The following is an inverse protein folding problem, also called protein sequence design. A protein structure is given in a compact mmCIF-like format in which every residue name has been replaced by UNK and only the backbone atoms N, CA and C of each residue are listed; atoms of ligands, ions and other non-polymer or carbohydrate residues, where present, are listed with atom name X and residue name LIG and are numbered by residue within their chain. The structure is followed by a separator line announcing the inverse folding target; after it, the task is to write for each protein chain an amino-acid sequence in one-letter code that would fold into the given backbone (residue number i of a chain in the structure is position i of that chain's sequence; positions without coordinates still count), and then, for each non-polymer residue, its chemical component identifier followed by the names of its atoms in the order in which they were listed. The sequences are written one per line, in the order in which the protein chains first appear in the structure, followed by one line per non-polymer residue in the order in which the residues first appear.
data_IF_071826300648
#
_entry.id   IF_071826300648
#
_cell.length_a   1.000
_cell.length_b   1.000
_cell.length_c   1.000
_cell.angle_alpha   90.00
_cell.angle_beta   90.00
_cell.angle_gamma   90.00
#
_symmetry.space_group_name_H-M   'P 1'
#
loop_
_entity.id
_entity.type
_entity.pdbx_description
1 polymer ?
#
# COMPACT_ATOMS: atom_id res chain seq x y z
N UNK A 1 -25.44 2.50 -9.92
CA UNK A 1 -24.98 3.06 -10.87
C UNK A 1 -24.89 5.03 -10.44
N UNK A 2 -23.68 5.41 -9.98
CA UNK A 2 -23.40 6.92 -10.06
C UNK A 2 -21.94 6.96 -10.10
N UNK A 3 -21.75 7.73 -11.75
CA UNK A 3 -20.80 7.82 -12.13
C UNK A 3 -20.15 9.25 -11.47
N UNK A 4 -19.22 9.62 -10.97
CA UNK A 4 -18.50 10.97 -11.15
C UNK A 4 -17.10 11.43 -11.57
N UNK A 5 -17.22 11.51 -13.12
CA UNK A 5 -16.75 12.21 -13.60
C UNK A 5 -16.25 13.36 -13.10
N UNK A 6 -15.54 14.24 -12.78
CA UNK A 6 -14.43 15.63 -12.30
C UNK A 6 -13.38 14.95 -13.18
N UNK A 7 -13.08 16.42 -14.15
CA UNK A 7 -12.74 16.89 -15.14
C UNK A 7 -11.79 17.76 -14.41
N UNK A 8 -10.57 17.73 -16.04
CA UNK A 8 -9.54 18.81 -15.98
C UNK A 8 -8.05 18.73 -14.43
N UNK A 9 -7.28 18.01 -15.77
CA UNK A 9 -5.75 18.79 -15.52
C UNK A 9 -4.78 18.54 -14.98
N UNK A 10 -3.68 17.88 -14.98
CA UNK A 10 -2.72 17.11 -14.70
C UNK A 10 -1.06 17.93 -14.25
N UNK A 11 -0.89 17.24 -13.14
CA UNK A 11 -0.01 17.15 -12.80
C UNK A 11 1.21 15.73 -12.93
N UNK A 12 1.55 15.51 -14.35
CA UNK A 12 2.50 14.68 -14.85
C UNK A 12 3.64 15.32 -14.97
N UNK A 13 4.17 15.65 -13.58
CA UNK A 13 5.79 16.59 -13.75
C UNK A 13 6.54 14.96 -14.17
N UNK A 14 7.18 15.34 -15.03
CA UNK A 14 8.40 14.87 -15.72
C UNK A 14 9.70 14.81 -14.81
N UNK A 15 9.69 13.76 -14.15
CA UNK A 15 11.44 12.90 -13.60
C UNK A 15 11.43 12.12 -13.94
N UNK A 16 12.73 12.19 -14.64
CA UNK A 16 13.46 11.11 -15.32
C UNK A 16 14.74 10.70 -14.65
N UNK A 17 13.72 9.85 -13.59
CA UNK A 17 14.99 9.11 -12.93
C UNK A 17 14.68 8.02 -12.41
N UNK A 18 16.09 7.05 -12.55
CA UNK A 18 15.90 5.59 -12.56
C UNK A 18 15.19 4.11 -11.46
N UNK A 19 14.80 5.80 -10.79
CA UNK A 19 13.74 4.89 -9.43
C UNK A 19 12.38 4.19 -9.76
N UNK A 20 12.14 3.44 -10.51
CA UNK A 20 10.77 2.82 -10.94
C UNK A 20 10.06 1.79 -9.73
N UNK A 21 9.84 2.72 -9.03
CA UNK A 21 8.64 1.93 -7.66
C UNK A 21 7.36 1.59 -8.39
N UNK A 22 7.46 0.38 -8.96
CA UNK A 22 6.49 -0.48 -9.34
C UNK A 22 5.11 -0.39 -8.38
N UNK A 23 4.03 -0.17 -8.64
CA UNK A 23 3.03 -0.76 -7.50
C UNK A 23 1.97 -1.29 -8.12
N UNK A 24 1.83 -2.55 -7.09
CA UNK A 24 1.06 -3.38 -7.59
C UNK A 24 -0.49 -3.22 -6.72
N UNK A 25 -1.61 -2.55 -7.12
CA UNK A 25 -2.66 -2.47 -6.51
C UNK A 25 -3.94 -2.43 -7.19
N UNK A 26 -5.17 -2.80 -6.87
CA UNK A 26 -6.40 -2.81 -6.80
C UNK A 26 -7.32 -2.96 -7.48
N UNK A 27 -7.83 -3.79 -8.62
CA UNK A 27 -9.24 -4.22 -9.10
C UNK A 27 -9.61 -5.90 -9.65
N UNK A 28 -10.42 -6.51 -9.46
CA UNK A 28 -10.84 -7.86 -9.50
C UNK A 28 -11.09 -8.48 -10.89
N UNK A 29 -10.47 -9.45 -11.12
CA UNK A 29 -11.22 -10.34 -12.08
C UNK A 29 -11.99 -11.73 -12.10
N UNK A 30 -13.21 -11.92 -11.88
CA UNK A 30 -13.70 -13.35 -11.43
C UNK A 30 -13.30 -14.30 -12.11
N UNK A 31 -12.48 -14.96 -12.02
CA UNK A 31 -12.57 -16.26 -12.35
C UNK A 31 -12.88 -17.48 -11.39
N UNK A 32 -13.96 -18.46 -11.66
CA UNK A 32 -14.68 -19.57 -10.78
C UNK A 32 -13.47 -20.63 -11.20
N UNK A 33 -12.40 -20.72 -10.46
CA UNK A 33 -11.68 -21.91 -10.05
C UNK A 33 -10.74 -22.08 -8.95
N UNK A 34 -10.71 -23.24 -8.68
CA UNK A 34 -9.83 -23.56 -7.47
C UNK A 34 -8.57 -22.92 -7.46
N UNK A 35 -7.82 -22.64 -8.18
CA UNK A 35 -6.06 -22.42 -8.40
C UNK A 35 -5.83 -21.14 -9.14
N UNK A 36 -5.64 -20.05 -7.83
CA UNK A 36 -4.84 -19.16 -7.94
C UNK A 36 -3.86 -19.28 -8.59
N UNK A 37 -2.30 -20.14 -8.87
CA UNK A 37 -1.35 -20.18 -8.90
C UNK A 37 -0.78 -19.59 -10.50
N UNK A 38 -1.92 -19.46 -11.63
CA UNK A 38 -1.34 -19.39 -12.94
C UNK A 38 -1.53 -18.22 -13.17
N UNK A 39 -1.90 -16.95 -12.55
CA UNK A 39 -1.97 -15.69 -13.08
C UNK A 39 -1.21 -14.92 -12.65
N UNK A 40 -0.60 -15.42 -12.07
CA UNK A 40 0.64 -14.37 -11.37
C UNK A 40 2.04 -14.32 -12.35
N UNK A 41 2.55 -15.90 -12.51
CA UNK A 41 4.05 -15.97 -13.62
C UNK A 41 3.86 -15.03 -14.48
N UNK A 42 2.49 -15.10 -15.09
CA UNK A 42 2.52 -14.29 -16.98
C UNK A 42 2.34 -13.16 -16.63
N UNK A 43 1.83 -12.12 -15.52
CA UNK A 43 1.55 -10.71 -15.45
C UNK A 43 2.74 -10.47 -14.60
N UNK A 44 3.98 -11.43 -13.78
CA UNK A 44 5.46 -10.78 -13.32
C UNK A 44 6.25 -10.41 -14.88
N UNK A 45 5.95 -11.85 -15.76
CA UNK A 45 6.90 -11.65 -17.29
C UNK A 45 6.51 -10.44 -18.00
N UNK A 46 5.15 -10.27 -17.80
CA UNK A 46 4.95 -8.81 -18.89
C UNK A 46 5.51 -7.89 -18.59
N UNK A 47 4.92 -7.63 -16.90
CA UNK A 47 5.82 -6.68 -16.45
C UNK A 47 7.37 -6.14 -15.78
N UNK A 48 8.12 -7.71 -16.45
CA UNK A 48 9.57 -7.12 -16.16
C UNK A 48 9.76 -6.51 -17.59
N UNK A 49 9.10 -6.86 -19.31
CA UNK A 49 9.17 -6.41 -20.60
C UNK A 49 8.10 -5.02 -20.45
N UNK A 50 7.19 -4.40 -19.41
CA UNK A 50 6.60 -3.40 -20.07
C UNK A 50 6.81 -3.11 -18.22
N UNK A 51 7.26 -1.55 -18.12
CA UNK A 51 6.97 -1.02 -16.43
C UNK A 51 5.41 -0.27 -16.69
N UNK A 52 4.34 -1.52 -16.30
CA UNK A 52 3.27 -1.40 -15.76
C UNK A 52 3.03 -1.34 -14.32
N UNK A 53 2.14 -0.56 -13.82
CA UNK A 53 1.45 -0.61 -12.08
C UNK A 53 0.48 -1.59 -11.90
N UNK A 54 0.27 -2.76 -11.56
CA UNK A 54 -1.00 -3.58 -11.79
C UNK A 54 -1.73 -3.58 -10.87
N UNK A 55 -3.00 -3.59 -11.86
CA UNK A 55 -4.47 -3.33 -11.73
C UNK A 55 -4.90 -4.62 -10.42
N UNK A 56 -5.00 -5.15 -9.83
CA UNK A 56 -5.07 -5.91 -8.59
C UNK A 56 -6.16 -6.44 -7.35
N UNK A 57 -7.24 -6.56 -7.47
CA UNK A 57 -8.21 -7.02 -6.15
C UNK A 57 -8.86 -7.90 -5.93
N UNK A 58 -9.11 -8.34 -4.54
CA UNK A 58 -9.56 -9.08 -4.01
C UNK A 58 -10.84 -8.66 -3.12
N UNK A 59 -12.19 -9.33 -2.73
CA UNK A 59 -13.43 -9.32 -2.38
C UNK A 59 -12.81 -9.28 -0.60
N UNK A 60 -11.71 -9.86 0.02
CA UNK A 60 -11.87 -10.43 1.48
C UNK A 60 -10.02 -10.10 1.89
N UNK A 61 -9.70 -9.67 3.16
CA UNK A 61 -8.42 -9.22 3.36
C UNK A 61 -8.12 -10.58 3.14
N UNK A 62 -8.33 -11.77 3.64
CA UNK A 62 -7.38 -13.39 3.50
C UNK A 62 -7.48 -13.98 2.15
N UNK A 63 -8.15 -13.51 0.86
CA UNK A 63 -8.01 -13.47 -0.30
C UNK A 63 -6.96 -12.78 -0.53
N UNK A 64 -6.78 -11.63 -0.19
CA UNK A 64 -5.08 -10.73 -0.56
C UNK A 64 -3.86 -11.17 -0.14
N UNK A 65 -4.11 -11.46 1.35
CA UNK A 65 -2.78 -12.21 2.15
C UNK A 65 -2.39 -13.62 1.46
N UNK A 66 -3.13 -14.18 1.09
CA UNK A 66 -3.08 -15.24 0.73
C UNK A 66 -2.57 -14.94 -0.79
N UNK A 67 -3.21 -13.86 -1.72
CA UNK A 67 -2.28 -13.92 -3.03
C UNK A 67 -0.80 -13.28 -2.77
N UNK A 68 -0.66 -12.33 -1.47
CA UNK A 68 1.07 -11.79 -1.22
C UNK A 68 1.86 -13.02 -1.17
N UNK A 69 1.48 -13.66 0.02
CA UNK A 69 1.96 -15.08 0.13
C UNK A 69 2.48 -16.22 -1.21
N UNK A 70 1.53 -16.42 -1.87
CA UNK A 70 1.93 -16.99 -3.11
C UNK A 70 3.02 -15.97 -4.17
N UNK A 71 2.86 -14.54 -4.27
CA UNK A 71 3.91 -13.35 -4.40
C UNK A 71 5.27 -13.28 -3.90
N UNK A 72 5.03 -13.86 -2.63
CA UNK A 72 6.54 -13.91 -1.93
C UNK A 72 7.52 -15.13 -2.44
N UNK A 73 6.31 -16.14 -3.23
CA UNK A 73 7.45 -17.36 -3.34
C UNK A 73 7.64 -17.40 -4.38
N UNK A 74 6.69 -16.45 -5.20
CA UNK A 74 7.80 -16.10 -6.76
C UNK A 74 8.50 -15.31 -6.53
N UNK A 75 8.47 -13.76 -6.24
CA UNK A 75 9.78 -13.33 -5.97
C UNK A 75 10.73 -14.42 -5.38
N UNK A 76 11.02 -15.25 -4.49
CA UNK A 76 11.95 -15.94 -3.83
C UNK A 76 12.25 -16.63 -5.43
N UNK A 77 12.05 -17.17 -6.10
CA UNK A 77 12.18 -17.52 -7.17
C UNK A 77 12.28 -17.02 -8.38
N UNK A 78 11.72 -15.97 -8.75
CA UNK A 78 12.73 -15.06 -9.37
C UNK A 78 14.24 -14.38 -9.49
N UNK A 79 14.27 -14.39 -7.91
CA UNK A 79 15.71 -13.72 -7.61
C UNK A 79 16.74 -14.67 -7.05
N UNK A 80 16.54 -16.10 -7.22
CA UNK A 80 17.17 -16.96 -7.51
C UNK A 80 17.29 -17.26 -9.13
N UNK A 81 16.76 -17.17 -9.85
CA UNK A 81 17.32 -17.70 -11.30
C UNK A 81 17.43 -16.48 -12.02
N UNK A 82 16.86 -15.20 -12.09
CA UNK A 82 16.92 -14.13 -12.93
C UNK A 82 18.05 -12.91 -12.25
N UNK A 83 18.03 -13.18 -11.07
CA UNK A 83 19.26 -12.30 -10.45
C UNK A 83 18.49 -10.99 -9.05
N UNK A 84 19.31 -10.42 -8.70
CA UNK A 84 18.66 -9.58 -7.65
C UNK A 84 18.34 -8.20 -8.49
N UNK A 85 18.04 -7.97 -10.04
CA UNK A 85 17.92 -7.04 -10.98
C UNK A 85 16.53 -7.54 -11.71
N UNK A 86 16.03 -7.98 -10.70
CA UNK A 86 14.37 -7.98 -10.78
C UNK A 86 13.60 -6.75 -9.77
N UNK A 87 13.16 -5.63 -10.57
CA UNK A 87 12.66 -4.71 -9.48
C UNK A 87 11.18 -4.94 -9.46
N UNK A 88 10.75 -5.89 -8.39
CA UNK A 88 9.83 -5.86 -8.41
C UNK A 88 9.11 -5.09 -6.96
N UNK A 89 7.93 -4.10 -6.57
CA UNK A 89 7.50 -4.18 -5.19
C UNK A 89 5.93 -4.07 -5.24
N UNK A 90 5.49 -5.23 -4.26
CA UNK A 90 4.15 -5.28 -4.40
C UNK A 90 4.00 -4.88 -2.91
N UNK A 91 2.42 -4.46 -2.71
CA UNK A 91 2.03 -3.99 -1.18
C UNK A 91 0.73 -4.36 -0.68
N UNK A 92 0.44 -4.82 0.19
CA UNK A 92 -0.67 -5.34 0.61
C UNK A 92 -1.24 -3.91 1.43
N UNK A 93 -2.41 -3.14 0.62
CA UNK A 93 -3.54 -2.48 1.21
C UNK A 93 -4.65 -2.74 1.70
N UNK A 94 -5.03 -2.42 2.99
CA UNK A 94 -6.47 -2.56 3.38
C UNK A 94 -6.74 -1.30 4.57
N UNK A 95 -7.67 -1.33 5.10
CA UNK A 95 -8.43 -0.43 5.71
C UNK A 95 -7.44 0.22 7.07
N UNK A 96 -7.48 1.14 7.46
CA UNK A 96 -6.69 1.60 8.31
C UNK A 96 -7.16 0.55 9.91
N UNK A 97 -8.09 0.01 10.14
CA UNK A 97 -7.88 -1.10 11.14
C UNK A 97 -6.77 -1.75 11.36
N UNK A 98 -6.73 -2.13 10.20
CA UNK A 98 -5.49 -3.09 9.80
C UNK A 98 -3.92 -2.82 9.23
N UNK A 99 -3.44 -1.20 9.65
CA UNK A 99 -2.68 -0.95 9.32
C UNK A 99 -2.07 0.15 10.26
N UNK A 100 -2.76 0.41 11.02
CA UNK A 100 -2.87 1.64 12.44
C UNK A 100 -1.45 0.68 13.45
N UNK A 101 -0.65 1.87 13.34
CA UNK A 101 0.29 1.14 15.02
C UNK A 101 0.11 1.83 16.06
N UNK A 102 -0.77 3.10 16.12
CA UNK A 102 -1.26 3.73 17.46
C UNK A 102 -1.98 3.11 17.84
N UNK A 103 -1.96 2.54 19.18
CA UNK A 103 -2.56 1.64 20.65
C UNK A 103 -3.74 2.40 20.99
N UNK A 104 -3.57 3.66 20.75
CA UNK A 104 -5.12 4.04 21.54
C UNK A 104 -6.08 4.44 20.26
N UNK A 105 -5.97 3.80 18.77
CA UNK A 105 -6.56 4.18 17.90
C UNK A 105 -6.50 2.59 17.29
N UNK A 106 -5.89 1.71 17.60
CA UNK A 106 -6.22 0.13 17.20
C UNK A 106 -6.79 -0.58 18.49
N UNK A 107 -6.62 -0.01 19.44
CA UNK A 107 -8.02 -0.95 20.66
C UNK A 107 -9.62 -0.22 20.29
N UNK A 108 -9.89 0.67 19.45
CA UNK A 108 -11.16 0.87 19.03
C UNK A 108 -11.92 0.07 18.23
N UNK A 109 -13.20 -0.84 19.17
CA UNK A 109 -13.69 -2.09 18.69
C UNK A 109 -14.29 -1.67 16.98
N UNK A 110 -15.13 -0.71 16.99
CA UNK A 110 -15.75 -0.50 15.70
C UNK A 110 -14.73 -0.06 14.65
N UNK A 111 -14.60 -0.09 13.25
CA UNK A 111 -13.99 0.31 11.66
C UNK A 111 -13.99 1.80 11.79
N UNK A 112 -15.53 2.38 11.85
CA UNK A 112 -15.54 3.85 11.66
C UNK A 112 -14.53 4.76 13.16
N UNK A 113 -14.90 3.49 14.29
CA UNK A 113 -14.35 4.78 15.66
C UNK A 113 -12.45 4.78 15.18
N UNK A 114 -11.80 3.53 14.57
CA UNK A 114 -10.76 3.53 14.04
C UNK A 114 -10.50 4.93 13.31
N UNK A 115 -11.34 5.16 11.72
CA UNK A 115 -10.92 6.07 11.02
C UNK A 115 -11.47 7.22 11.90
N UNK A 116 -12.42 7.27 12.45
CA UNK A 116 -12.54 8.85 13.15
C UNK A 116 -11.57 9.41 14.08
N UNK A 117 -11.07 7.76 14.68
CA UNK A 117 -10.10 8.37 16.06
C UNK A 117 -8.64 8.91 15.00
N UNK A 118 -8.21 7.99 13.84
CA UNK A 118 -6.95 8.33 13.21
C UNK A 118 -7.02 10.39 12.45
N UNK A 119 -8.32 10.04 12.16
CA UNK A 119 -8.30 11.56 11.48
C UNK A 119 -8.62 12.80 12.93
N UNK A 120 -9.33 12.40 13.60
CA UNK A 120 -8.71 13.25 14.96
C UNK A 120 -7.71 13.73 15.28
N UNK A 121 -6.43 12.50 15.44
CA UNK A 121 -5.14 13.07 15.16
C UNK A 121 -4.15 13.50 13.81
N UNK A 122 -4.37 13.15 13.29
CA UNK A 122 -3.80 13.70 11.55
C UNK A 122 -4.62 14.67 10.83
N UNK A 123 -5.27 15.29 10.93
CA UNK A 123 -6.22 15.66 10.65
C UNK A 123 -5.73 17.34 10.09
N UNK A 124 -5.88 18.02 9.20
CA UNK A 124 -4.66 18.96 8.82
C UNK A 124 -4.85 20.15 9.84
N UNK A 125 -6.79 20.56 10.34
CA UNK A 125 -6.73 22.15 11.18
C UNK A 125 -6.22 21.29 12.51
N UNK A 126 -6.14 20.30 13.10
CA UNK A 126 -5.78 19.53 14.54
C UNK A 126 -4.37 19.65 14.40
N UNK A 127 -3.71 19.79 13.22
CA UNK A 127 -1.75 20.44 13.26
C UNK A 127 -1.57 21.46 13.13
N UNK A 128 -2.28 22.52 12.56
CA UNK A 128 -2.45 23.76 12.38
C UNK A 128 -2.56 24.36 13.99
N UNK A 129 -3.69 23.90 14.55
CA UNK A 129 -3.59 24.32 16.51
C UNK A 129 -2.72 23.83 16.97
N UNK A 130 -2.49 22.51 16.68
CA UNK A 130 -1.08 21.69 17.52
C UNK A 130 -0.45 22.53 17.42
N UNK A 131 0.14 23.76 16.19
CA UNK A 131 1.36 24.48 16.58
C UNK A 131 1.23 25.45 17.24
N UNK A 132 0.10 25.87 17.12
CA UNK A 132 -0.19 27.17 18.28
C UNK A 132 -0.14 26.52 19.58
N UNK A 133 -0.76 25.35 20.00
CA UNK A 133 -0.82 24.82 21.47
C UNK A 133 -0.69 23.58 21.63
N UNK A 134 0.63 23.42 21.98
CA UNK A 134 1.31 22.06 22.14
C UNK A 134 0.44 21.28 22.91
N UNK A 135 -0.79 21.28 23.76
CA UNK A 135 -1.68 20.47 24.53
C UNK A 135 -2.64 19.62 23.13
N UNK A 136 -2.76 19.81 22.45
CA UNK A 136 -3.39 19.19 21.39
C UNK A 136 -2.92 17.89 21.37
N UNK A 137 -3.24 16.96 21.15
CA UNK A 137 -2.87 15.42 21.17
C UNK A 137 -2.83 15.03 19.17
N UNK A 138 -1.24 14.64 18.75
CA UNK A 138 -1.41 14.57 17.45
C UNK A 138 -0.61 13.07 17.50
N UNK A 139 -0.74 12.40 16.02
CA UNK A 139 -0.02 10.95 15.94
C UNK A 139 1.34 11.35 15.64
N UNK A 140 1.99 10.94 16.81
CA UNK A 140 3.90 10.96 16.23
C UNK A 140 4.08 9.86 15.25
N UNK A 141 2.85 8.92 15.10
CA UNK A 141 3.75 8.23 13.89
C UNK A 141 3.58 9.03 12.15
N UNK A 142 2.43 9.85 12.56
CA UNK A 142 2.20 10.22 11.17
C UNK A 142 2.92 11.96 11.07
N UNK A 143 2.87 12.28 11.85
CA UNK A 143 4.24 13.31 12.07
C UNK A 143 5.61 12.86 11.87
N UNK A 144 6.27 12.14 12.55
CA UNK A 144 7.58 11.41 12.13
C UNK A 144 7.59 10.64 10.77
N UNK A 145 6.44 10.32 10.24
CA UNK A 145 6.50 9.87 8.30
C UNK A 145 6.15 11.69 7.42
N UNK A 146 5.16 11.92 8.05
CA UNK A 146 5.36 13.37 7.16
C UNK A 146 7.19 14.30 7.26
N UNK A 147 7.58 13.99 8.24
CA UNK A 147 9.35 14.76 8.41
C UNK A 147 10.15 13.78 7.40
N UNK A 148 10.07 12.27 7.68
CA UNK A 148 11.08 11.70 7.03
C UNK A 148 10.70 11.94 5.53
N UNK A 149 9.52 12.21 5.54
CA UNK A 149 9.31 12.54 3.49
C UNK A 149 8.71 11.45 2.65
N UNK A 150 8.74 11.31 1.49
CA UNK A 150 8.84 10.47 0.42
C UNK A 150 10.11 10.06 -0.17
N UNK A 151 10.79 10.03 0.39
CA UNK A 151 12.48 9.90 0.44
C UNK A 151 12.42 8.45 1.12
N UNK A 152 11.99 7.93 2.53
CA UNK A 152 11.86 6.64 2.80
C UNK A 152 11.29 5.45 1.49
N UNK A 153 11.54 5.36 0.49
CA UNK A 153 11.14 4.32 -0.33
C UNK A 153 11.29 2.96 0.33
N UNK A 154 10.27 2.31 0.45
CA UNK A 154 9.82 0.70 0.79
C UNK A 154 10.88 0.64 -0.02
N UNK A 155 11.94 -0.82 0.41
CA UNK A 155 12.91 -1.49 -0.88
C UNK A 155 11.95 -2.12 -2.04
N UNK A 156 13.17 -2.62 -2.14
CA UNK A 156 12.32 -3.99 -3.52
C UNK A 156 12.03 -5.09 -2.35
N UNK A 157 10.60 -5.90 -2.71
CA UNK A 157 10.39 -6.60 -2.18
C UNK A 157 8.69 -7.13 -2.33
N UNK A 158 7.94 -8.06 -2.05
CA UNK A 158 6.79 -7.87 -1.73
C UNK A 158 6.47 -7.87 -0.28
N UNK A 159 5.60 -7.54 0.27
CA UNK A 159 5.54 -6.77 1.77
C UNK A 159 3.88 -7.00 2.15
N UNK A 160 3.64 -8.29 2.85
CA UNK A 160 2.74 -8.49 3.75
C UNK A 160 1.81 -7.40 4.34
N UNK A 161 0.40 -7.32 4.86
CA UNK A 161 0.20 -6.83 5.91
C UNK A 161 0.78 -6.49 7.34
N UNK A 162 1.30 -7.73 7.78
CA UNK A 162 2.10 -7.84 8.40
C UNK A 162 3.55 -7.13 8.65
N UNK A 163 4.41 -6.90 7.43
CA UNK A 163 4.95 -6.77 7.00
C UNK A 163 5.49 -5.40 7.33
N UNK A 164 4.15 -4.65 6.99
CA UNK A 164 4.47 -3.13 6.83
C UNK A 164 4.12 -2.54 8.13
N UNK A 165 3.43 -3.54 9.39
CA UNK A 165 3.27 -3.13 10.54
C UNK A 165 4.30 -2.88 11.20
N UNK A 166 5.39 -3.77 11.05
CA UNK A 166 6.60 -4.16 11.34
C UNK A 166 7.37 -2.88 10.64
N UNK A 167 7.65 -2.47 9.80
CA UNK A 167 8.33 -1.34 9.09
C UNK A 167 8.03 -0.07 9.65
N UNK A 168 7.16 0.17 10.04
CA UNK A 168 6.61 1.55 10.38
C UNK A 168 6.10 1.54 12.26
#
# INVERSE_FOLDING_TARGET
MTAFTLNNNPIWSNSSEPSTSRVIACSKCPLELGKQLPFCPLITSYALSNPINLIYCTRTVHEMEKTLAELKLLYDYQVRHLGPSTPLRAVGLSSRKNLCINPAVVSAENRDSVDAGCRKLTASWVRDLAIENPNIPTCSFFENFEKAGLEEILPLGVYTMQDLRAFG
#
